data_IF_876214053854
#
_entry.id   IF_876214053854
#
_cell.length_a   1.000
_cell.length_b   1.000
_cell.length_c   1.000
_cell.angle_alpha   90.00
_cell.angle_beta   90.00
_cell.angle_gamma   90.00
#
_symmetry.space_group_name_H-M   'P 1'
#
loop_
_entity.id
_entity.type
_entity.pdbx_description
1 polymer ?
#
# COMPACT_ATOMS: atom_id res chain seq x y z
N UNK A 1 13.99 21.15 2.85
CA UNK A 1 13.05 21.23 2.68
C UNK A 1 11.88 21.46 3.26
N UNK A 2 10.96 22.20 3.01
CA UNK A 2 9.72 23.04 4.21
C UNK A 2 9.22 21.34 4.17
N UNK A 3 8.58 20.97 5.70
CA UNK A 3 7.71 20.13 6.17
C UNK A 3 6.67 20.23 5.30
N UNK A 4 5.57 19.50 4.66
CA UNK A 4 4.85 18.89 4.30
C UNK A 4 2.94 19.84 5.14
N UNK A 5 2.39 20.04 4.39
CA UNK A 5 1.04 20.95 5.17
C UNK A 5 0.04 20.40 4.26
N UNK A 6 -1.40 19.85 5.04
CA UNK A 6 -2.54 20.02 3.77
C UNK A 6 -2.31 20.79 3.30
N UNK A 7 -2.67 20.05 1.63
CA UNK A 7 -3.30 20.84 0.53
C UNK A 7 -5.12 21.00 0.77
N UNK A 8 -5.83 21.53 -0.36
CA UNK A 8 -7.05 21.86 -0.64
C UNK A 8 -7.74 20.59 -1.54
N UNK A 9 -8.65 19.81 -0.74
CA UNK A 9 -9.40 18.80 -1.69
C UNK A 9 -10.20 19.36 -2.21
N UNK A 10 -10.04 18.77 -3.36
CA UNK A 10 -11.09 18.74 -4.85
C UNK A 10 -11.90 17.93 -4.27
N UNK A 11 -13.58 17.56 -5.07
CA UNK A 11 -14.75 16.92 -4.71
C UNK A 11 -14.38 15.87 -5.00
N UNK A 12 -15.08 14.77 -4.21
CA UNK A 12 -15.04 13.69 -4.02
C UNK A 12 -15.61 13.23 -5.60
N UNK A 13 -14.62 12.16 -6.38
CA UNK A 13 -15.13 11.87 -7.54
C UNK A 13 -16.15 10.66 -7.61
N UNK A 14 -17.13 10.68 -8.51
CA UNK A 14 -18.05 9.78 -8.99
C UNK A 14 -17.80 8.73 -9.53
N UNK A 15 -18.19 7.44 -9.20
CA UNK A 15 -17.69 5.89 -10.08
C UNK A 15 -19.26 5.72 -10.54
N UNK A 16 -18.85 5.74 -11.76
CA UNK A 16 -19.89 4.95 -12.29
C UNK A 16 -21.48 3.70 -11.64
N UNK A 17 -22.17 4.10 -11.92
CA UNK A 17 -23.27 3.31 -11.09
C UNK A 17 -23.43 1.95 -11.40
N UNK A 18 -22.80 1.33 -12.76
CA UNK A 18 -22.61 0.26 -13.08
C UNK A 18 -21.73 -0.46 -12.63
N UNK A 19 -20.65 -0.24 -11.79
CA UNK A 19 -19.75 -0.49 -11.05
C UNK A 19 -19.93 -0.78 -9.63
N UNK A 20 -19.87 -2.48 -9.40
CA UNK A 20 -20.58 -2.87 -7.97
C UNK A 20 -19.23 -2.28 -6.75
N UNK A 21 -20.51 -1.51 -5.87
CA UNK A 21 -19.19 -1.14 -4.81
C UNK A 21 -18.89 -2.34 -3.77
N UNK A 22 -17.81 -1.93 -2.82
CA UNK A 22 -17.20 -3.23 -1.39
C UNK A 22 -18.15 -2.65 -0.49
N UNK A 23 -18.96 -3.71 0.28
CA UNK A 23 -19.88 -3.62 0.91
C UNK A 23 -19.57 -2.29 2.33
N UNK A 24 -18.71 -1.92 2.82
CA UNK A 24 -18.36 -0.68 3.83
C UNK A 24 -18.76 0.69 2.80
N UNK A 25 -19.13 0.87 1.55
CA UNK A 25 -19.53 2.38 1.11
C UNK A 25 -20.66 2.39 1.68
N UNK A 26 -20.69 3.98 1.76
CA UNK A 26 -21.94 4.23 2.93
C UNK A 26 -21.83 3.28 4.08
N UNK A 27 -21.22 3.02 4.99
CA UNK A 27 -21.17 2.66 6.39
C UNK A 27 -19.89 3.45 6.95
N UNK A 28 -20.17 3.79 8.24
CA UNK A 28 -18.81 3.90 8.77
C UNK A 28 -18.16 3.45 9.55
N UNK A 29 -17.90 1.71 9.19
CA UNK A 29 -16.82 1.18 9.24
C UNK A 29 -17.13 -0.12 8.13
N UNK A 30 -16.14 -1.04 7.67
CA UNK A 30 -16.36 -2.29 7.48
C UNK A 30 -16.62 -3.24 8.03
N UNK A 31 -17.71 -4.04 7.81
CA UNK A 31 -18.24 -5.53 8.49
C UNK A 31 -16.68 -6.44 9.04
N UNK A 32 -16.44 -6.83 9.75
CA UNK A 32 -15.60 -7.41 10.49
C UNK A 32 -15.52 -8.79 9.36
N UNK A 33 -14.36 -9.21 8.68
CA UNK A 33 -14.38 -10.40 8.41
C UNK A 33 -14.25 -12.13 9.09
N UNK A 34 -14.89 -12.70 8.66
CA UNK A 34 -14.98 -14.03 9.74
C UNK A 34 -14.62 -15.25 8.47
N UNK A 35 -14.20 -14.77 7.39
CA UNK A 35 -14.29 -16.11 6.43
C UNK A 35 -12.65 -16.44 6.80
N UNK A 36 -12.21 -18.01 5.55
CA UNK A 36 -10.84 -18.25 5.83
C UNK A 36 -9.98 -17.27 5.56
N UNK A 37 -8.51 -17.54 5.73
CA UNK A 37 -7.78 -16.88 5.08
C UNK A 37 -6.99 -17.52 4.19
N UNK A 38 -7.29 -18.65 3.87
CA UNK A 38 -7.41 -19.77 2.56
C UNK A 38 -8.14 -19.54 1.73
N UNK A 39 -8.10 -19.02 0.36
CA UNK A 39 -8.71 -18.73 -0.62
C UNK A 39 -8.69 -20.09 -1.95
N UNK A 40 -10.29 -20.16 -2.17
CA UNK A 40 -9.94 -21.00 -3.10
C UNK A 40 -9.91 -20.89 -4.90
N UNK A 41 -9.11 -21.98 -5.51
CA UNK A 41 -8.24 -21.38 -6.81
C UNK A 41 -9.20 -20.24 -7.56
N UNK A 42 -10.61 -19.99 -7.58
CA UNK A 42 -11.40 -19.31 -8.59
C UNK A 42 -11.60 -18.00 -7.56
N UNK A 43 -11.64 -17.74 -6.54
CA UNK A 43 -11.40 -16.60 -5.93
C UNK A 43 -9.91 -15.66 -5.75
N UNK A 44 -8.79 -16.76 -5.84
CA UNK A 44 -7.45 -16.70 -6.62
C UNK A 44 -7.43 -15.61 -7.80
N UNK A 45 -8.10 -16.10 -8.36
CA UNK A 45 -8.30 -16.26 -10.02
C UNK A 45 -8.87 -14.17 -10.16
N UNK A 46 -9.85 -14.20 -9.55
CA UNK A 46 -10.16 -12.93 -9.47
C UNK A 46 -9.70 -12.13 -8.69
N UNK A 47 -9.02 -12.64 -8.03
CA UNK A 47 -7.59 -11.41 -6.89
C UNK A 47 -6.65 -10.98 -8.46
N UNK A 48 -6.25 -11.77 -8.91
CA UNK A 48 -5.39 -11.30 -10.33
C UNK A 48 -5.54 -10.74 -11.21
N UNK A 49 -7.24 -10.55 -11.32
CA UNK A 49 -7.66 -9.59 -12.34
C UNK A 49 -7.78 -8.08 -11.35
N UNK A 50 -8.28 -8.50 -10.27
CA UNK A 50 -8.48 -7.01 -9.20
C UNK A 50 -6.88 -6.38 -9.16
N UNK A 51 -5.76 -7.48 -8.41
CA UNK A 51 -4.37 -6.92 -8.63
C UNK A 51 -3.68 -6.35 -9.91
N UNK A 52 -3.68 -6.42 -11.14
CA UNK A 52 -3.69 -6.26 -12.23
C UNK A 52 -4.19 -5.38 -12.34
N UNK A 53 -5.42 -4.49 -12.19
CA UNK A 53 -5.61 -3.74 -12.54
C UNK A 53 -5.05 -2.32 -11.68
N UNK A 54 -5.16 -2.86 -10.36
CA UNK A 54 -4.45 -2.00 -9.19
C UNK A 54 -2.97 -1.74 -10.03
N UNK A 55 -2.49 -2.59 -9.98
CA UNK A 55 -0.82 -2.28 -10.65
C UNK A 55 -0.98 -1.40 -11.83
N UNK A 56 -1.47 -1.54 -12.71
CA UNK A 56 -1.96 -0.90 -14.08
C UNK A 56 -2.35 0.68 -13.40
N UNK A 57 -3.44 1.08 -12.68
CA UNK A 57 -3.62 2.11 -12.36
C UNK A 57 -2.67 2.91 -11.41
N UNK A 58 -1.87 2.22 -10.79
CA UNK A 58 -0.36 2.72 -10.60
C UNK A 58 0.44 3.12 -11.38
N UNK A 59 0.81 2.23 -12.59
CA UNK A 59 1.65 2.76 -13.49
C UNK A 59 1.13 3.98 -14.19
N UNK A 60 -0.23 3.82 -14.55
CA UNK A 60 -1.03 4.79 -15.43
C UNK A 60 -0.77 6.51 -14.83
N UNK A 61 -1.22 5.68 -13.48
CA UNK A 61 -0.73 7.75 -12.65
C UNK A 61 1.02 7.96 -12.10
N UNK A 62 1.76 6.60 -11.81
CA UNK A 62 3.42 7.27 -12.18
C UNK A 62 3.96 7.47 -13.18
N UNK A 63 3.40 7.38 -14.40
CA UNK A 63 4.09 7.70 -15.45
C UNK A 63 3.66 9.15 -15.60
N UNK A 64 2.96 9.81 -14.73
CA UNK A 64 2.50 11.84 -14.63
C UNK A 64 3.76 12.27 -13.23
N UNK A 65 4.29 11.53 -12.94
CA UNK A 65 5.25 12.10 -12.02
C UNK A 65 6.33 12.95 -12.02
N UNK A 66 5.58 14.65 -12.28
CA UNK A 66 6.60 15.25 -12.22
C UNK A 66 6.48 16.57 -11.69
N UNK A 67 7.72 17.54 -11.60
CA UNK A 67 7.60 18.67 -10.77
C UNK A 67 6.63 19.73 -11.29
N UNK A 68 5.32 20.21 -10.43
CA UNK A 68 4.73 20.97 -10.80
C UNK A 68 3.29 20.24 -11.55
N UNK A 69 3.10 18.75 -11.06
CA UNK A 69 1.92 17.72 -10.95
C UNK A 69 1.37 18.11 -9.53
N UNK A 70 0.20 17.77 -9.52
CA UNK A 70 -0.36 17.77 -7.76
C UNK A 70 -1.13 15.97 -7.57
N UNK A 71 -0.49 15.50 -6.49
CA UNK A 71 -1.34 14.53 -5.83
C UNK A 71 -2.87 14.26 -6.52
N UNK A 72 -3.66 15.14 -6.18
CA UNK A 72 -4.97 15.23 -6.58
C UNK A 72 -5.24 14.74 -8.02
N UNK A 73 -4.19 15.04 -9.32
CA UNK A 73 -4.39 14.34 -10.35
C UNK A 73 -3.58 13.01 -11.06
N UNK A 74 -2.99 12.78 -10.02
CA UNK A 74 -2.56 11.37 -9.93
C UNK A 74 -3.60 10.11 -9.44
N UNK A 75 -4.33 11.11 -8.61
CA UNK A 75 -5.70 10.58 -7.63
C UNK A 75 -6.29 10.35 -9.12
N UNK A 76 -6.56 11.43 -9.25
CA UNK A 76 -7.44 11.38 -11.33
C UNK A 76 -7.26 10.47 -12.26
N UNK A 77 -6.10 9.98 -12.41
CA UNK A 77 -5.71 9.33 -13.24
C UNK A 77 -5.76 8.21 -12.94
N UNK A 78 -5.39 7.30 -11.74
CA UNK A 78 -5.98 6.11 -11.26
C UNK A 78 -7.64 5.81 -10.98
N UNK A 79 -7.67 6.90 -10.63
CA UNK A 79 -9.41 6.75 -10.38
C UNK A 79 -10.17 6.83 -11.51
N UNK A 80 -10.06 7.12 -13.15
CA UNK A 80 -10.19 7.24 -14.29
C UNK A 80 -9.81 5.45 -14.71
N UNK A 81 -8.84 5.07 -14.56
CA UNK A 81 -8.45 4.09 -14.70
C UNK A 81 -8.60 3.11 -14.22
N UNK A 82 -9.40 3.13 -13.23
CA UNK A 82 -9.83 1.91 -12.09
C UNK A 82 -11.40 1.42 -12.74
N UNK A 83 -12.25 2.92 -13.13
CA UNK A 83 -13.51 2.95 -13.53
C UNK A 83 -13.59 2.35 -14.67
N UNK A 84 -12.47 2.77 -15.70
CA UNK A 84 -12.40 2.65 -17.20
C UNK A 84 -12.26 0.76 -17.70
N UNK A 85 -11.84 0.16 -16.40
CA UNK A 85 -11.70 -1.08 -16.36
C UNK A 85 -12.53 -1.81 -15.42
N UNK A 86 -13.71 -1.22 -14.94
CA UNK A 86 -15.41 -1.94 -14.36
C UNK A 86 -14.35 -2.18 -12.86
N UNK A 87 -13.61 -1.52 -12.32
CA UNK A 87 -12.94 -1.35 -10.76
C UNK A 87 -13.71 -0.46 -9.85
N UNK A 88 -13.84 -0.75 -8.84
CA UNK A 88 -14.10 0.24 -8.02
C UNK A 88 -12.99 0.60 -7.31
N UNK A 89 -12.82 2.17 -7.06
CA UNK A 89 -10.94 2.18 -5.95
C UNK A 89 -11.66 2.37 -4.84
N UNK A 90 -10.96 0.97 -3.88
CA UNK A 90 -11.28 0.81 -2.70
C UNK A 90 -11.13 1.80 -1.85
N UNK A 91 -10.20 2.41 -1.88
CA UNK A 91 -9.56 3.59 -0.69
C UNK A 91 -11.14 4.25 -0.46
N UNK A 92 -11.95 4.92 -1.72
CA UNK A 92 -13.28 5.59 -1.88
C UNK A 92 -14.00 5.12 -0.84
N UNK A 93 -14.31 6.19 0.11
CA UNK A 93 -15.39 5.95 1.31
C UNK A 93 -15.04 4.75 2.42
N UNK A 94 -13.70 3.98 1.91
CA UNK A 94 -13.63 3.33 3.24
C UNK A 94 -13.20 4.14 4.62
N UNK A 95 -13.89 4.18 5.63
CA UNK A 95 -13.80 4.67 6.74
C UNK A 95 -13.68 5.76 6.81
N UNK A 96 -14.99 6.48 5.51
CA UNK A 96 -14.39 7.68 5.17
C UNK A 96 -13.71 8.63 4.68
N UNK A 97 -12.15 7.77 3.69
CA UNK A 97 -11.68 7.90 3.09
C UNK A 97 -12.14 8.55 2.06
N UNK A 98 -11.67 10.49 1.48
CA UNK A 98 -11.74 11.23 1.10
C UNK A 98 -11.97 10.96 -0.84
N UNK A 99 -10.86 10.15 -1.05
CA UNK A 99 -10.28 9.98 -2.29
C UNK A 99 -9.88 8.25 -2.72
N UNK A 100 -9.42 8.56 -3.73
CA UNK A 100 -9.16 6.72 -4.77
C UNK A 100 -8.04 5.85 -4.42
N UNK A 101 -7.17 6.78 -4.42
CA UNK A 101 -5.72 6.27 -3.94
C UNK A 101 -5.08 6.91 -3.08
N UNK A 102 -3.95 6.57 -1.88
CA UNK A 102 -3.10 7.42 -1.27
C UNK A 102 -1.84 7.83 -2.05
N UNK A 103 -1.74 8.92 -1.32
CA UNK A 103 -0.19 9.87 -2.08
C UNK A 103 0.61 10.12 -1.25
N UNK A 104 1.40 9.28 -0.91
CA UNK A 104 2.87 9.85 -0.03
C UNK A 104 3.94 10.61 0.02
N UNK A 105 4.04 11.86 -0.02
CA UNK A 105 5.26 12.17 0.00
C UNK A 105 5.99 12.31 0.96
N UNK A 106 7.22 12.27 0.65
CA UNK A 106 8.45 12.59 1.68
C UNK A 106 8.54 11.61 2.92
N UNK A 107 7.87 12.67 4.16
CA UNK A 107 7.90 12.45 5.57
C UNK A 107 6.61 11.72 5.73
N UNK A 108 5.71 11.73 5.13
CA UNK A 108 4.30 10.83 4.87
C UNK A 108 4.38 9.32 4.88
N UNK A 109 4.23 8.51 6.26
CA UNK A 109 4.46 6.92 6.04
C UNK A 109 3.72 6.41 5.28
N UNK A 110 2.42 6.63 5.62
CA UNK A 110 1.49 6.15 4.60
C UNK A 110 0.25 6.96 4.58
N UNK A 111 -1.21 6.49 3.90
CA UNK A 111 -2.52 7.61 3.75
C UNK A 111 -2.79 8.74 3.69
N UNK A 112 -1.43 9.10 2.88
CA UNK A 112 -1.81 10.40 2.41
C UNK A 112 -2.77 10.98 1.38
N UNK A 113 -3.58 11.97 1.70
CA UNK A 113 -4.56 12.24 1.06
C UNK A 113 -4.17 13.14 -0.14
N UNK A 114 -4.88 12.21 -1.56
CA UNK A 114 -4.36 13.44 -2.53
C UNK A 114 -5.13 14.77 -2.47
N UNK A 115 -4.58 15.98 -2.49
CA UNK A 115 -5.27 17.16 -2.52
C UNK A 115 -4.22 17.91 -3.70
N UNK A 116 -4.30 19.04 -3.22
CA UNK A 116 -3.69 20.40 -3.77
C UNK A 116 -2.16 20.13 -4.15
N UNK A 117 -1.69 19.55 -3.22
CA UNK A 117 -0.02 19.46 -2.80
C UNK A 117 0.22 19.50 -3.71
N UNK A 118 1.60 20.09 -4.62
CA UNK A 118 2.15 20.21 -6.05
C UNK A 118 3.26 19.25 -5.42
N UNK A 119 4.02 18.51 -6.31
CA UNK A 119 5.19 17.89 -6.43
C UNK A 119 6.31 18.40 -6.98
N UNK A 120 7.26 18.70 -6.62
CA UNK A 120 8.45 19.14 -6.32
C UNK A 120 10.02 18.43 -6.89
N UNK A 121 10.50 18.80 -7.44
CA UNK A 121 11.85 18.24 -8.07
C UNK A 121 12.74 18.12 -6.68
N UNK A 122 13.03 16.58 -6.96
CA UNK A 122 14.10 16.25 -5.75
C UNK A 122 13.02 15.22 -4.43
N UNK A 123 11.69 15.25 -4.62
CA UNK A 123 10.60 14.69 -3.80
C UNK A 123 10.54 13.23 -3.87
N UNK A 124 9.98 12.27 -3.22
CA UNK A 124 10.03 10.72 -3.65
C UNK A 124 8.43 11.56 -3.28
N UNK A 125 7.73 10.15 -3.86
CA UNK A 125 6.29 9.88 -3.65
C UNK A 125 5.89 8.64 -3.97
N UNK A 126 5.28 7.92 -2.83
CA UNK A 126 4.39 6.87 -2.85
C UNK A 126 2.76 6.79 -3.20
N UNK A 127 2.58 6.24 -4.10
CA UNK A 127 1.16 5.99 -4.46
C UNK A 127 0.72 4.21 -3.99
N UNK A 128 -0.45 4.48 -3.42
CA UNK A 128 -0.81 3.32 -2.76
C UNK A 128 -2.34 2.78 -3.59
N UNK A 129 -2.65 2.10 -4.50
CA UNK A 129 -3.64 1.83 -4.97
C UNK A 129 -4.03 0.41 -5.03
N UNK A 130 -5.17 0.58 -4.36
CA UNK A 130 -6.22 -0.93 -3.93
C UNK A 130 -7.74 -0.74 -4.99
N UNK A 131 -7.66 -2.01 -6.07
CA UNK A 131 -9.33 -2.26 -6.64
C UNK A 131 -9.62 -3.26 -6.34
N UNK A 132 -10.77 -2.65 -6.71
CA UNK A 132 -12.13 -3.82 -5.88
C UNK A 132 -12.81 -4.33 -7.56
N UNK A 133 -12.77 -5.56 -7.53
CA UNK A 133 -13.75 -6.17 -8.73
C UNK A 133 -13.75 -7.62 -8.43
N UNK A 134 -15.40 -7.87 -8.82
CA UNK A 134 -15.82 -9.52 -9.09
C UNK A 134 -15.87 -10.01 -7.07
N UNK A 135 -15.89 -8.98 -6.53
CA UNK A 135 -16.13 -9.28 -5.14
C UNK A 135 -14.74 -9.54 -4.34
N UNK A 136 -13.13 -9.32 -4.78
CA UNK A 136 -12.54 -8.59 -3.62
C UNK A 136 -11.56 -7.95 -3.90
N UNK A 137 -10.47 -8.18 -3.78
CA UNK A 137 -9.79 -6.83 -3.64
C UNK A 137 -8.01 -7.14 -3.95
N UNK A 138 -7.43 -6.20 -4.80
CA UNK A 138 -5.94 -6.70 -5.13
C UNK A 138 -5.61 -5.16 -4.67
N UNK A 139 -3.95 -4.93 -4.54
CA UNK A 139 -3.34 -3.89 -3.05
C UNK A 139 -2.11 -3.81 -4.18
N UNK A 140 -1.52 -2.77 -3.89
CA UNK A 140 -0.18 -2.57 -4.55
C UNK A 140 0.37 -0.99 -4.15
N UNK A 141 1.58 -1.01 -3.96
CA UNK A 141 2.25 0.72 -4.15
C UNK A 141 3.76 0.47 -4.05
N UNK A 142 4.21 2.01 -4.50
CA UNK A 142 5.29 1.72 -4.89
C UNK A 142 5.81 3.02 -4.55
N UNK A 143 6.83 3.32 -4.07
CA UNK A 143 7.48 5.19 -4.01
C UNK A 143 8.30 5.19 -5.23
N UNK A 144 7.90 6.32 -5.85
CA UNK A 144 8.37 6.99 -7.17
C UNK A 144 9.93 8.32 -7.23
N UNK A 145 10.77 8.42 -7.73
CA UNK A 145 11.31 9.67 -7.57
C UNK A 145 10.54 10.49 -8.76
N UNK A 146 10.29 12.22 -7.62
CA UNK A 146 9.94 13.04 -8.58
C UNK A 146 11.40 13.97 -9.10
N UNK A 147 11.57 14.14 -10.61
CA UNK A 147 12.64 14.49 -10.29
C UNK A 147 14.04 14.10 -10.50
N UNK A 148 14.99 15.05 -10.17
CA UNK A 148 16.59 14.60 -9.39
C UNK A 148 16.65 14.58 -7.73
N UNK A 149 16.21 13.66 -7.55
CA UNK A 149 16.43 12.88 -6.51
C UNK A 149 17.70 12.78 -5.52
N UNK A 150 18.32 13.26 -4.59
CA UNK A 150 19.24 13.26 -4.01
C UNK A 150 19.71 11.23 -3.64
N UNK A 151 21.04 11.39 -3.23
CA UNK A 151 21.44 9.76 -3.39
C UNK A 151 21.29 8.92 -2.16
N UNK A 152 20.61 9.69 -1.06
CA UNK A 152 20.35 8.88 0.43
C UNK A 152 18.86 8.64 -0.13
N UNK A 153 18.19 9.29 -0.52
CA UNK A 153 16.78 8.93 -0.96
C UNK A 153 16.49 8.11 -2.11
N UNK A 154 17.36 8.21 -3.17
CA UNK A 154 17.32 7.22 -4.63
C UNK A 154 17.62 5.35 -3.43
N UNK A 155 18.87 5.42 -2.77
CA UNK A 155 19.33 4.72 -1.66
C UNK A 155 17.87 3.81 -0.34
N UNK A 156 17.40 5.13 -0.11
CA UNK A 156 16.01 4.47 0.58
C UNK A 156 15.09 3.78 -0.40
N UNK A 157 14.61 4.49 -1.18
CA UNK A 157 13.75 3.79 -2.24
C UNK A 157 13.88 2.35 -2.88
N UNK A 158 15.32 2.32 -3.08
CA UNK A 158 15.88 0.88 -3.70
C UNK A 158 15.93 -0.02 -2.30
N UNK A 159 16.47 0.16 -1.55
CA UNK A 159 16.50 -0.51 -0.33
C UNK A 159 15.40 -1.31 0.74
N UNK A 160 14.40 -0.09 0.49
CA UNK A 160 13.20 -0.51 0.42
C UNK A 160 12.25 -1.72 0.22
N UNK A 161 12.31 -1.48 -1.52
CA UNK A 161 11.98 -2.41 -2.42
C UNK A 161 12.92 -3.56 -2.11
N UNK A 162 13.98 -3.93 -1.91
CA UNK A 162 15.27 -4.98 -1.76
C UNK A 162 14.55 -5.83 -0.58
N UNK A 163 13.55 -4.95 0.69
CA UNK A 163 13.65 -5.60 1.84
C UNK A 163 11.87 -6.25 1.79
N UNK A 164 11.66 -5.47 0.37
CA UNK A 164 9.85 -6.32 0.05
C UNK A 164 10.49 -7.53 -0.48
N UNK A 165 11.64 -7.43 -1.67
CA UNK A 165 11.88 -8.73 -2.30
C UNK A 165 12.14 -10.22 -1.30
N UNK A 166 13.12 -9.40 -0.31
CA UNK A 166 13.72 -10.63 0.58
C UNK A 166 12.53 -11.12 1.56
N UNK A 167 11.63 -10.39 2.10
CA UNK A 167 10.77 -10.62 2.64
C UNK A 167 9.52 -11.57 2.14
N UNK A 168 9.84 -11.30 0.59
CA UNK A 168 8.35 -12.43 -0.36
C UNK A 168 9.19 -13.70 -0.26
N UNK A 169 10.66 -13.79 -0.56
CA UNK A 169 11.30 -15.00 -1.13
C UNK A 169 11.34 -15.74 0.09
N UNK A 170 10.98 -15.39 1.88
CA UNK A 170 11.08 -15.88 2.73
C UNK A 170 10.25 -16.78 3.27
N UNK A 171 8.45 -16.32 2.25
CA UNK A 171 7.67 -17.19 2.29
C UNK A 171 7.53 -18.50 2.19
N UNK A 172 7.09 -19.33 2.66
CA UNK A 172 7.03 -20.95 3.15
C UNK A 172 5.95 -21.39 3.43
N UNK A 173 5.33 -22.02 3.17
CA UNK A 173 4.37 -22.88 3.56
C UNK A 173 5.08 -23.50 5.14
N UNK A 174 4.35 -23.62 6.47
CA UNK A 174 4.79 -24.10 7.41
C UNK A 174 5.49 -23.36 8.64
N UNK A 175 6.17 -22.02 7.60
CA UNK A 175 6.48 -21.66 8.57
C UNK A 175 5.84 -20.11 9.17
N UNK A 176 6.34 -19.38 10.42
CA UNK A 176 5.43 -18.40 10.68
C UNK A 176 6.20 -17.37 10.43
N UNK A 177 4.68 -16.48 10.15
CA UNK A 177 4.72 -15.31 9.72
C UNK A 177 5.49 -14.15 10.18
N UNK A 178 6.27 -14.58 11.51
CA UNK A 178 7.27 -13.72 12.00
C UNK A 178 8.62 -13.52 11.16
N UNK A 179 8.99 -14.58 10.50
CA UNK A 179 9.96 -14.57 9.54
C UNK A 179 9.89 -13.54 8.87
N UNK A 180 8.93 -12.82 8.09
CA UNK A 180 8.59 -11.73 7.30
C UNK A 180 9.17 -10.91 8.16
N UNK A 181 8.83 -10.00 9.08
CA UNK A 181 9.37 -8.79 9.63
C UNK A 181 10.88 -9.27 10.54
N UNK A 182 11.20 -10.37 10.84
CA UNK A 182 12.72 -10.62 11.33
C UNK A 182 13.47 -10.37 9.84
N UNK A 183 13.27 -11.04 8.67
CA UNK A 183 14.05 -10.63 7.30
C UNK A 183 14.07 -9.09 6.90
N UNK A 184 12.94 -8.44 7.24
CA UNK A 184 12.94 -6.87 6.96
C UNK A 184 13.65 -6.31 8.15
N UNK A 185 13.43 -5.89 9.23
CA UNK A 185 13.96 -5.52 9.75
C UNK A 185 15.69 -5.47 9.97
N UNK A 186 15.82 -7.03 10.01
CA UNK A 186 17.45 -7.60 9.65
C UNK A 186 18.40 -7.00 8.65
N UNK A 187 17.52 -6.70 7.77
CA UNK A 187 18.10 -5.95 6.37
C UNK A 187 18.40 -4.66 7.04
N UNK A 188 17.13 -3.83 7.15
CA UNK A 188 16.67 -2.54 7.32
C UNK A 188 17.97 -1.87 8.28
N UNK A 189 18.23 -2.96 9.30
CA UNK A 189 19.38 -2.46 10.37
C UNK A 189 20.77 -1.88 9.74
N UNK A 190 21.11 -2.83 8.82
CA UNK A 190 22.25 -2.68 8.47
C UNK A 190 22.74 -1.49 7.95
N UNK A 191 21.59 -0.58 7.68
CA UNK A 191 21.56 1.01 7.01
C UNK A 191 21.53 1.88 8.30
N UNK A 192 20.60 1.25 9.41
CA UNK A 192 20.08 2.32 10.27
C UNK A 192 19.26 2.81 9.75
N UNK A 193 18.60 2.33 9.35
CA UNK A 193 16.99 2.62 9.12
C UNK A 193 16.16 2.12 10.24
N UNK A 194 15.02 3.34 10.39
CA UNK A 194 13.84 3.04 11.46
C UNK A 194 12.84 1.93 10.45
N UNK A 195 11.83 1.40 11.44
CA UNK A 195 11.13 -0.20 10.58
C UNK A 195 9.88 0.54 11.29
N UNK A 196 8.42 0.68 10.24
CA UNK A 196 7.25 1.37 11.03
C UNK A 196 6.60 0.13 12.03
N UNK A 197 6.08 -0.30 12.91
CA UNK A 197 5.43 -0.93 13.56
C UNK A 197 3.55 -0.98 13.59
N UNK A 198 3.06 0.26 13.37
CA UNK A 198 1.90 0.12 14.03
C UNK A 198 1.00 0.20 12.37
N UNK A 199 2.00 -0.18 11.51
CA UNK A 199 1.14 -0.61 9.94
C UNK A 199 2.20 -1.42 9.44
N UNK A 200 1.06 -2.28 9.53
CA UNK A 200 1.55 -3.67 8.42
C UNK A 200 0.84 -4.07 7.63
N UNK A 201 1.08 -5.04 7.12
CA UNK A 201 0.83 -6.46 5.60
C UNK A 201 -0.59 -6.78 6.50
N UNK A 202 -1.88 -7.26 5.49
CA UNK A 202 -2.79 -7.24 6.29
C UNK A 202 -3.40 -8.52 5.16
N UNK A 203 -3.77 -9.75 5.75
CA UNK A 203 -4.95 -10.44 4.71
C UNK A 203 -5.91 -9.50 4.20
N UNK A 204 -5.79 -9.89 2.88
CA UNK A 204 -6.70 -9.28 2.00
C UNK A 204 -7.80 -10.41 0.66
N UNK A 205 -8.57 -10.41 0.47
CA UNK A 205 -9.43 -11.32 -0.10
C UNK A 205 -10.70 -10.22 -0.87
N UNK A 206 -11.94 -10.80 -0.21
CA UNK A 206 -13.30 -10.66 -0.34
C UNK A 206 -13.38 -9.63 0.79
N UNK A 207 -12.96 -9.12 1.73
CA UNK A 207 -12.15 -8.33 2.68
C UNK A 207 -10.85 -7.47 2.08
N UNK A 208 -10.86 -6.09 1.80
CA UNK A 208 -10.15 -5.37 1.86
C UNK A 208 -8.91 -5.78 3.01
N UNK A 209 -9.41 -5.78 4.12
CA UNK A 209 -8.34 -6.43 5.85
C UNK A 209 -9.17 -7.53 5.98
N UNK A 210 -8.55 -8.55 6.41
CA UNK A 210 -9.18 -8.96 6.85
C UNK A 210 -8.78 -9.83 8.27
N UNK A 211 -7.59 -9.18 8.92
CA UNK A 211 -7.68 -9.06 9.98
C UNK A 211 -6.66 -10.18 10.80
N UNK A 212 -5.83 -10.53 9.79
CA UNK A 212 -4.66 -11.36 9.41
C UNK A 212 -3.72 -10.20 9.06
N UNK A 213 -2.45 -10.16 10.44
CA UNK A 213 -1.36 -8.70 10.62
C UNK A 213 -0.90 -9.59 10.35
N UNK A 214 0.36 -8.68 9.08
CA UNK A 214 1.84 -9.11 8.83
C UNK A 214 3.46 -8.50 9.31
N UNK A 215 3.26 -8.22 10.65
CA UNK A 215 4.65 -7.09 10.81
C UNK A 215 5.49 -7.51 10.07
N UNK A 216 6.40 -6.05 10.05
CA UNK A 216 7.69 -5.61 9.06
C UNK A 216 8.84 -5.82 9.86
N UNK A 217 8.97 -5.71 11.14
CA UNK A 217 9.58 -5.69 12.38
C UNK A 217 9.42 -7.38 12.57
N UNK A 218 10.67 -7.77 13.51
CA UNK A 218 10.93 -8.78 14.20
C UNK A 218 10.08 -8.97 15.89
N UNK A 219 8.52 -9.62 15.33
CA UNK A 219 7.84 -9.93 16.60
C UNK A 219 7.87 -11.35 16.88
N UNK A 220 8.22 -11.72 17.41
CA UNK A 220 8.16 -13.33 18.14
C UNK A 220 6.55 -13.89 17.96
N UNK A 221 5.82 -13.28 18.89
CA UNK A 221 4.11 -13.20 18.77
C UNK A 221 3.48 -13.26 17.58
N UNK A 222 4.00 -13.21 16.03
CA UNK A 222 3.02 -13.26 14.95
C UNK A 222 3.51 -14.93 14.53
N UNK A 223 2.61 -15.54 15.41
CA UNK A 223 3.14 -16.90 15.24
C UNK A 223 2.28 -17.73 14.13
N UNK A 224 1.16 -17.26 13.43
CA UNK A 224 0.08 -17.74 12.70
C UNK A 224 1.48 -18.38 11.76
N UNK A 225 0.34 -19.52 11.08
CA UNK A 225 1.51 -20.55 10.29
C UNK A 225 1.01 -20.36 8.99
N UNK A 226 1.75 -19.80 7.91
CA UNK A 226 1.95 -19.74 6.61
C UNK A 226 1.12 -21.12 5.77
N UNK A 227 0.13 -20.85 5.29
CA UNK A 227 -0.56 -22.66 4.59
C UNK A 227 -0.84 -21.63 2.67
N UNK A 228 -0.63 -23.44 2.35
CA UNK A 228 -1.34 -22.70 0.51
C UNK A 228 -2.60 -22.18 0.44
N UNK A 229 -2.82 -21.11 -0.47
CA UNK A 229 -3.46 -20.34 -0.65
C UNK A 229 -4.12 -19.41 0.32
N UNK A 230 -3.50 -19.23 1.36
CA UNK A 230 -3.34 -17.48 2.16
C UNK A 230 -2.74 -16.59 1.12
N UNK A 231 -3.90 -15.65 1.51
CA UNK A 231 -3.67 -14.53 0.53
C UNK A 231 -3.43 -12.79 1.35
N UNK A 232 -2.16 -12.39 1.16
CA UNK A 232 -2.04 -11.24 2.19
C UNK A 232 -0.60 -10.47 1.54
N UNK A 233 -1.04 -8.90 1.86
CA UNK A 233 0.30 -8.37 1.32
C UNK A 233 1.27 -8.22 2.22
N UNK A 234 2.19 -7.84 1.85
CA UNK A 234 4.04 -7.51 2.55
C UNK A 234 3.90 -5.72 1.83
N UNK A 235 4.09 -4.95 3.07
CA UNK A 235 4.55 -3.16 2.58
C UNK A 235 5.05 -2.75 3.60
N UNK A 236 6.39 -3.19 3.54
CA UNK A 236 7.33 -2.44 4.40
C UNK A 236 7.79 -1.00 4.31
N UNK A 237 7.35 -0.25 5.38
CA UNK A 237 7.54 1.58 5.49
C UNK A 237 8.89 1.55 6.27
N UNK A 238 10.05 1.36 5.57
CA UNK A 238 11.33 1.90 6.06
C UNK A 238 11.77 3.80 5.92
N UNK A 239 12.06 3.90 6.85
CA UNK A 239 12.63 5.47 7.35
C UNK A 239 13.91 5.65 7.88
N UNK A 240 14.30 6.94 7.29
CA UNK A 240 15.65 7.06 7.28
C UNK A 240 16.40 7.81 9.09
N UNK A 241 14.85 7.55 9.42
CA UNK A 241 15.12 8.34 11.06
C UNK A 241 14.69 7.34 12.34
N UNK A 242 13.34 8.32 12.92
CA UNK A 242 12.73 7.25 13.60
C UNK A 242 11.61 6.79 12.98
N UNK A 243 11.20 5.24 13.98
CA UNK A 243 9.72 4.88 13.00
C UNK A 243 8.47 5.35 14.34
N UNK A 244 8.86 6.52 15.03
CA UNK A 244 7.42 7.10 15.79
C UNK A 244 6.78 7.90 14.73
N UNK A 245 5.64 8.30 14.87
CA UNK A 245 4.99 8.55 13.69
C UNK A 245 3.92 10.03 14.80
N UNK A 246 3.63 10.87 14.00
CA UNK A 246 2.55 11.68 14.09
C UNK A 246 1.14 11.42 13.18
N UNK A 247 0.09 11.65 13.66
CA UNK A 247 -1.12 11.53 12.41
C UNK A 247 -1.72 12.71 12.69
N UNK A 248 -1.96 13.54 11.16
CA UNK A 248 -2.57 14.65 11.16
C UNK A 248 -3.88 14.67 11.23
N UNK A 249 -4.62 16.01 11.84
CA UNK A 249 -5.93 16.53 11.85
C UNK A 249 -7.09 15.84 11.14
N UNK A 250 -6.85 15.14 9.73
CA UNK A 250 -7.22 14.61 9.01
C UNK A 250 -7.72 13.09 9.52
N UNK A 251 -6.93 12.92 10.09
CA UNK A 251 -7.83 11.41 11.07
C UNK A 251 -6.77 10.64 10.33
N UNK A 252 -5.76 10.51 9.15
CA UNK A 252 -5.23 9.90 8.13
C UNK A 252 -3.94 9.80 7.96
N UNK A 253 -3.36 11.10 7.57
CA UNK A 253 -1.93 11.21 6.99
C UNK A 253 -1.42 10.61 8.20
N UNK A 254 -0.42 9.69 8.15
CA UNK A 254 0.99 9.43 8.86
C UNK A 254 2.11 9.63 8.24
N UNK A 255 2.65 10.84 9.54
CA UNK A 255 4.08 11.46 9.17
C UNK A 255 4.96 11.15 10.24
N UNK A 256 6.23 10.79 9.55
CA UNK A 256 7.58 10.27 10.52
C UNK A 256 7.53 11.52 11.68
N UNK A 257 7.96 11.39 12.99
CA UNK A 257 7.69 12.30 13.99
C UNK A 257 9.15 13.44 13.71
N UNK A 258 10.04 12.90 14.01
CA UNK A 258 11.21 13.69 13.09
C UNK A 258 11.48 14.43 11.68
N UNK A 259 10.27 14.35 10.75
CA UNK A 259 10.02 14.89 9.64
C UNK A 259 10.71 14.03 8.73
N UNK A 260 11.69 13.12 8.69
CA UNK A 260 12.94 12.78 8.06
C UNK A 260 12.04 11.41 6.94
N UNK A 261 12.26 11.55 6.01
CA UNK A 261 11.72 10.99 4.74
C UNK A 261 11.59 9.20 4.96
N UNK A 262 10.42 8.50 4.62
CA UNK A 262 10.23 6.93 4.24
C UNK A 262 9.87 6.72 3.03
N UNK A 263 10.19 5.69 2.67
CA UNK A 263 9.56 4.40 1.46
C UNK A 263 8.93 3.03 1.71
N UNK A 264 8.08 3.32 0.76
CA UNK A 264 7.19 2.31 1.22
C UNK A 264 6.36 1.25 -0.10
N UNK A 265 7.02 0.08 -0.35
CA UNK A 265 6.15 -0.75 -1.28
C UNK A 265 5.67 -2.10 -0.90
N UNK A 266 4.83 -2.65 -1.75
CA UNK A 266 3.65 -3.52 -1.58
C UNK A 266 3.12 -4.32 -2.67
N UNK A 267 3.08 -5.42 -2.03
CA UNK A 267 2.47 -6.41 -2.98
C UNK A 267 1.54 -7.48 -2.28
N UNK A 268 0.52 -7.26 -3.17
CA UNK A 268 -0.66 -8.40 -2.77
C UNK A 268 0.05 -10.31 -3.34
N UNK A 269 0.31 -11.12 -1.82
CA UNK A 269 0.87 -12.38 -2.71
C UNK A 269 -0.03 -13.71 -2.26
N UNK A 270 -0.42 -14.65 -3.30
CA UNK A 270 -0.54 -16.19 -2.83
C UNK A 270 0.25 -16.58 -2.53
N UNK A 271 -0.07 -17.61 -1.10
CA UNK A 271 1.15 -18.67 -0.64
C UNK A 271 0.33 -19.86 -1.69
N UNK A 272 1.52 -20.54 -2.47
CA UNK A 272 1.99 -21.36 -2.74
C UNK A 272 2.67 -22.90 -2.61
N UNK A 273 2.33 -24.20 -3.03
CA UNK A 273 3.52 -25.18 -2.19
C UNK A 273 4.03 -25.32 -1.71
N UNK A 274 5.37 -24.08 -2.85
CA UNK A 274 6.72 -23.96 -2.54
C UNK A 274 7.60 -22.57 -2.28
N UNK A 275 6.53 -21.78 -2.20
CA UNK A 275 6.24 -20.57 -2.04
C UNK A 275 5.46 -19.17 -2.27
N UNK A 276 5.56 -17.91 -2.70
CA UNK A 276 4.29 -17.65 -3.02
C UNK A 276 4.84 -16.90 -4.73
N UNK A 277 3.66 -16.21 -4.93
CA UNK A 277 3.14 -15.56 -6.17
C UNK A 277 2.60 -14.45 -6.17
N UNK A 278 3.08 -13.52 -6.64
CA UNK A 278 2.95 -12.09 -6.61
C UNK A 278 1.53 -11.60 -7.54
N UNK A 279 0.63 -11.42 -7.17
CA UNK A 279 -0.60 -11.08 -7.89
C UNK A 279 -0.41 -9.96 -8.53
N UNK A 280 0.21 -8.28 -8.07
CA UNK A 280 0.38 -7.36 -8.31
C UNK A 280 1.47 -7.12 -9.24
N UNK A 281 1.81 -7.67 -10.28
CA UNK A 281 2.84 -7.81 -11.59
C UNK A 281 1.83 -7.21 -12.57
N UNK A 282 2.46 -6.48 -13.05
CA UNK A 282 1.37 -5.76 -14.51
C UNK A 282 1.28 -6.47 -15.29
#
# INVERSE_FOLDING_TARGET
MSVLVPGKLSPTRSVPSGIPRPEYVGKDAPTPYTGPEVQTPETVEKMRIASRIAARAMEAAAGHIAPGVTTDELDRIAHEYMCDHGAYPSDLGYRGFPKSICTSLNEVICHGIPDSTVLQDGDIVNLDVTAFIHGVHGDTNATYPCGDVDEESKLLVERTRESLNRAIRAVRPGRQINVIGRVIESYAKRFGYGVVRDFTGHGINTSFHSGLIIPHYDDPRATTVIKPGMTFTIEPMLTLGTYDYDIWDDGWTVVTKDRRRTAQFEHTLVVTETGAEILTLP
#
